data_IF_824239339469
#
_entry.id   IF_824239339469
#
_cell.length_a   1.000
_cell.length_b   1.000
_cell.length_c   1.000
_cell.angle_alpha   90.00
_cell.angle_beta   90.00
_cell.angle_gamma   90.00
#
_symmetry.space_group_name_H-M   'P 1'
#
loop_
_entity.id
_entity.type
_entity.pdbx_description
1 polymer ?
#
# COMPACT_ATOMS: atom_id res chain seq x y z
N UNK A 1 2.39 6.87 -19.37
CA UNK A 1 2.11 5.92 -17.80
C UNK A 1 2.74 7.31 -16.92
N UNK A 2 1.65 7.11 -15.93
CA UNK A 2 1.85 8.10 -14.73
C UNK A 2 1.48 7.39 -13.86
N UNK A 3 2.21 7.93 -12.14
CA UNK A 3 2.46 7.36 -11.22
C UNK A 3 1.38 7.30 -10.06
N UNK A 4 -0.10 7.93 -11.19
CA UNK A 4 -1.42 8.04 -10.65
C UNK A 4 -1.41 9.12 -8.80
N UNK A 5 -0.82 9.69 -8.81
CA UNK A 5 -0.50 10.13 -7.19
C UNK A 5 -0.03 9.06 -6.60
N UNK A 6 0.61 7.81 -6.51
CA UNK A 6 1.28 7.13 -5.73
C UNK A 6 2.70 7.02 -5.58
N UNK A 7 3.25 8.24 -5.03
CA UNK A 7 5.16 8.00 -5.15
C UNK A 7 5.71 6.46 -4.74
N UNK A 8 5.42 5.92 -3.79
CA UNK A 8 5.71 4.70 -3.09
C UNK A 8 4.54 3.84 -2.76
N UNK A 9 5.06 2.64 -2.58
CA UNK A 9 4.02 1.53 -1.48
C UNK A 9 4.46 0.60 -0.85
N UNK A 10 4.29 0.71 0.41
CA UNK A 10 5.14 0.25 1.45
C UNK A 10 4.37 -1.31 1.78
N UNK A 11 4.40 -2.25 2.38
CA UNK A 11 3.75 -3.67 2.53
C UNK A 11 4.52 -3.77 4.01
N UNK A 12 3.67 -3.96 4.70
CA UNK A 12 3.88 -4.22 6.78
C UNK A 12 2.92 -5.29 6.83
N UNK A 13 2.81 -5.70 8.46
CA UNK A 13 2.34 -6.80 8.58
C UNK A 13 0.84 -5.84 9.26
N UNK A 14 -0.04 -6.44 8.95
CA UNK A 14 -1.28 -6.43 9.67
C UNK A 14 -1.70 -5.48 10.62
N UNK A 15 -1.11 -5.77 11.77
CA UNK A 15 -0.92 -4.99 12.97
C UNK A 15 -0.12 -4.16 13.06
N UNK A 16 0.68 -3.81 12.05
CA UNK A 16 1.72 -2.42 12.14
C UNK A 16 1.31 -1.75 11.42
N UNK A 17 0.36 -1.78 10.81
CA UNK A 17 -0.42 -0.67 9.36
C UNK A 17 -0.51 0.83 10.17
N UNK A 18 -0.93 0.69 11.42
CA UNK A 18 -1.78 1.96 11.91
C UNK A 18 -0.25 2.65 12.39
N UNK A 19 0.22 1.76 12.70
CA UNK A 19 1.82 2.65 13.70
C UNK A 19 2.54 2.89 12.52
N UNK A 20 2.57 2.20 10.80
CA UNK A 20 3.25 2.79 9.81
C UNK A 20 2.71 4.42 9.31
N UNK A 21 1.42 4.07 9.19
CA UNK A 21 0.98 4.91 8.54
C UNK A 21 1.08 6.43 9.46
N UNK A 22 1.06 6.23 11.14
CA UNK A 22 1.15 7.32 11.82
C UNK A 22 2.73 7.51 12.14
N UNK A 23 3.83 6.98 11.57
CA UNK A 23 5.08 7.48 11.65
C UNK A 23 5.29 8.08 10.46
N UNK A 24 4.76 7.97 9.30
CA UNK A 24 5.31 8.52 7.67
C UNK A 24 4.07 9.64 7.42
N UNK A 25 3.44 9.65 8.23
CA UNK A 25 2.52 11.30 8.19
C UNK A 25 3.19 12.04 9.31
N UNK A 26 3.88 11.89 10.41
CA UNK A 26 4.50 12.07 11.52
C UNK A 26 5.68 12.86 10.47
N UNK A 27 6.12 12.25 9.45
CA UNK A 27 7.69 12.39 8.96
C UNK A 27 7.25 13.44 8.01
N UNK A 28 5.68 13.48 7.79
CA UNK A 28 5.62 15.08 6.72
C UNK A 28 4.86 13.57 5.29
N UNK A 29 5.17 12.87 5.50
CA UNK A 29 4.21 12.29 4.06
C UNK A 29 2.58 12.21 4.21
N UNK A 30 2.15 12.06 2.85
CA UNK A 30 0.20 11.89 2.51
C UNK A 30 0.38 10.33 2.39
N UNK A 31 -0.13 9.74 3.47
CA UNK A 31 -0.36 8.41 3.56
C UNK A 31 -1.80 7.80 3.28
N UNK A 32 -1.65 6.55 2.68
CA UNK A 32 -3.73 6.02 2.34
C UNK A 32 -3.17 4.86 2.27
N UNK A 33 -4.11 4.15 3.21
CA UNK A 33 -4.24 2.25 3.12
C UNK A 33 -4.88 2.23 1.44
N UNK A 34 -4.40 1.35 0.80
CA UNK A 34 -4.75 1.25 -0.79
C UNK A 34 -5.39 -0.69 -0.94
N UNK A 35 -4.92 -0.99 -0.11
CA UNK A 35 -4.82 -2.34 -0.30
C UNK A 35 -4.63 -3.42 0.67
N UNK A 36 -4.62 -4.50 0.27
CA UNK A 36 -3.99 -5.82 1.31
C UNK A 36 -3.66 -6.91 0.29
N UNK A 37 -2.60 -7.76 0.69
CA UNK A 37 -1.75 -8.48 -0.24
C UNK A 37 -2.48 -9.99 0.08
N UNK A 38 -2.90 -10.93 -1.17
CA UNK A 38 -3.43 -12.05 -0.75
C UNK A 38 -2.66 -13.09 -1.80
N UNK A 39 -3.02 -14.32 -1.62
CA UNK A 39 -2.48 -15.67 -2.92
C UNK A 39 -2.98 -14.59 -4.11
N UNK A 40 -2.67 -15.49 -4.86
CA UNK A 40 -2.75 -14.95 -6.06
C UNK A 40 -3.32 -16.62 -6.84
N UNK A 41 -4.77 -15.82 -7.42
CA UNK A 41 -5.18 -17.08 -8.18
C UNK A 41 -5.14 -17.01 -9.23
N UNK A 42 -4.31 -18.21 -9.95
CA UNK A 42 -4.29 -18.53 -11.37
C UNK A 42 -2.75 -17.75 -12.13
N UNK A 43 -3.54 -17.60 -13.01
CA UNK A 43 -2.59 -16.81 -13.66
C UNK A 43 -3.14 -15.14 -13.42
N UNK A 44 -3.88 -14.66 -13.18
CA UNK A 44 -4.27 -13.26 -12.93
C UNK A 44 -3.12 -11.98 -12.74
N UNK A 45 -3.60 -11.14 -12.84
CA UNK A 45 -2.52 -9.68 -12.59
C UNK A 45 -1.64 -10.13 -11.28
N UNK A 46 -0.33 -9.77 -11.15
CA UNK A 46 0.17 -9.90 -9.34
C UNK A 46 -0.44 -8.11 -8.55
N UNK A 47 -0.85 -7.25 -9.67
CA UNK A 47 -1.49 -6.39 -8.71
C UNK A 47 -2.66 -5.62 -9.18
N UNK A 48 -3.65 -6.03 -8.72
CA UNK A 48 -4.89 -4.78 -9.31
C UNK A 48 -5.55 -3.58 -8.53
N UNK A 49 -5.75 -2.75 -9.13
CA UNK A 49 -6.68 -2.03 -8.89
C UNK A 49 -7.67 -2.11 -9.16
N UNK A 50 -9.38 -2.12 -8.20
CA UNK A 50 -10.52 -2.48 -8.52
C UNK A 50 -11.02 -1.57 -7.52
#
# INVERSE_FOLDING_TARGET
TFNCGIGMVVIVAASDADAAISQLQAAGETVSKIGVIRARNGDEHQTQVK
#
